data_IF_198459059096
#
_entry.id   IF_198459059096
#
_cell.length_a   1.000
_cell.length_b   1.000
_cell.length_c   1.000
_cell.angle_alpha   90.00
_cell.angle_beta   90.00
_cell.angle_gamma   90.00
#
_symmetry.space_group_name_H-M   'P 1'
#
loop_
_entity.id
_entity.type
_entity.pdbx_description
1 polymer ?
#
# COMPACT_ATOMS: atom_id res chain seq x y z
N UNK A 1 -13.43 -1.87 8.31
CA UNK A 1 -13.37 -3.21 8.12
C UNK A 1 -12.71 -3.89 8.72
N UNK A 2 -13.72 -5.03 9.93
CA UNK A 2 -12.61 -6.04 10.70
C UNK A 2 -12.19 -7.30 10.12
N UNK A 3 -10.89 -7.50 10.20
CA UNK A 3 -10.25 -8.58 9.36
C UNK A 3 -11.05 -9.81 10.16
N UNK A 4 -12.16 -10.35 9.62
CA UNK A 4 -12.73 -11.95 10.23
C UNK A 4 -11.71 -12.68 9.65
N UNK A 5 -11.08 -12.89 8.74
CA UNK A 5 -10.59 -14.24 8.22
C UNK A 5 -8.82 -13.96 9.10
N UNK A 6 -8.11 -12.96 9.65
CA UNK A 6 -7.15 -12.87 10.74
C UNK A 6 -7.45 -12.63 12.14
N UNK A 7 -7.04 -12.78 12.69
CA UNK A 7 -7.64 -12.97 14.36
C UNK A 7 -7.17 -11.86 15.05
N UNK A 8 -7.07 -10.04 14.18
CA UNK A 8 -6.98 -9.32 14.70
C UNK A 8 -7.83 -8.16 15.14
N UNK A 9 -8.38 -8.31 15.97
CA UNK A 9 -9.55 -7.73 16.63
C UNK A 9 -9.46 -6.31 17.34
N UNK A 10 -8.41 -5.57 16.69
CA UNK A 10 -7.47 -4.73 17.46
C UNK A 10 -7.06 -3.31 16.01
N UNK A 11 -7.32 -3.89 15.04
CA UNK A 11 -7.14 -2.71 14.37
C UNK A 11 -7.60 -1.19 14.52
N UNK A 12 -7.39 -0.37 14.93
CA UNK A 12 -7.80 0.82 15.30
C UNK A 12 -8.22 1.32 13.65
N UNK A 13 -9.75 2.19 13.50
CA UNK A 13 -10.25 2.70 12.75
C UNK A 13 -10.31 3.67 12.62
N UNK A 14 -10.48 4.81 11.72
CA UNK A 14 -10.27 6.09 11.64
C UNK A 14 -12.19 6.76 11.99
N UNK A 15 -13.09 5.89 11.73
CA UNK A 15 -14.41 5.81 11.98
C UNK A 15 -14.91 7.07 10.97
N UNK A 16 -14.35 7.46 9.88
CA UNK A 16 -14.33 8.29 8.59
C UNK A 16 -14.86 7.64 7.70
N UNK A 17 -16.70 7.34 7.30
CA UNK A 17 -17.02 6.76 6.13
C UNK A 17 -16.37 7.15 4.77
N UNK A 18 -16.68 8.11 4.78
CA UNK A 18 -15.38 8.54 3.03
C UNK A 18 -14.49 8.27 2.89
N UNK A 19 -13.53 8.23 3.86
CA UNK A 19 -12.18 7.51 3.92
C UNK A 19 -12.36 6.16 3.72
N UNK A 20 -12.95 5.32 5.03
CA UNK A 20 -13.46 4.04 5.00
C UNK A 20 -13.89 3.50 3.57
N UNK A 21 -14.65 3.98 2.65
CA UNK A 21 -15.30 3.67 1.26
C UNK A 21 -14.27 4.47 0.26
N UNK A 22 -13.51 5.06 0.40
CA UNK A 22 -11.97 4.97 -0.78
C UNK A 22 -11.26 4.10 -0.67
N UNK A 23 -10.89 4.01 0.68
CA UNK A 23 -9.90 2.57 0.52
C UNK A 23 -10.50 1.66 0.31
N UNK A 24 -11.94 0.84 0.41
CA UNK A 24 -12.52 0.18 -0.07
C UNK A 24 -12.54 -0.45 -1.48
N UNK A 25 -12.02 0.79 -2.17
CA UNK A 25 -12.71 1.44 -3.69
C UNK A 25 -11.13 0.91 -4.29
N UNK A 26 -10.10 1.43 -3.53
CA UNK A 26 -8.70 0.76 -3.86
C UNK A 26 -8.24 -0.29 -3.83
N UNK A 27 -8.90 -1.02 -2.59
CA UNK A 27 -8.63 -2.70 -2.47
C UNK A 27 -9.60 -3.72 -3.58
N UNK A 28 -10.76 -3.07 -4.03
CA UNK A 28 -11.44 -3.64 -4.89
C UNK A 28 -10.52 -3.86 -6.27
N UNK A 29 -10.11 -2.51 -6.53
CA UNK A 29 -9.02 -2.18 -8.09
C UNK A 29 -7.60 -2.76 -7.83
N UNK A 30 -7.07 -2.74 -6.62
CA UNK A 30 -6.19 -3.56 -6.02
C UNK A 30 -6.40 -5.36 -6.59
N UNK A 31 -7.04 -5.82 -5.85
CA UNK A 31 -8.26 -7.26 -5.50
C UNK A 31 -8.29 -7.65 -7.43
N UNK A 32 -8.69 -6.75 -8.49
CA UNK A 32 -9.37 -6.68 -9.76
C UNK A 32 -7.65 -7.35 -10.55
N UNK A 33 -6.57 -6.18 -10.50
CA UNK A 33 -5.47 -6.19 -10.93
C UNK A 33 -4.79 -7.89 -10.52
N UNK A 34 -4.97 -8.22 -9.21
CA UNK A 34 -3.99 -9.12 -8.92
C UNK A 34 -4.78 -10.20 -9.29
N UNK A 35 -6.11 -10.72 -9.80
CA UNK A 35 -6.36 -11.41 -10.52
C UNK A 35 -6.31 -11.91 -11.94
N UNK A 36 -5.82 -10.79 -12.53
CA UNK A 36 -5.20 -10.94 -13.21
C UNK A 36 -3.77 -11.08 -13.70
N UNK A 37 -2.94 -10.85 -12.55
CA UNK A 37 -1.43 -10.79 -12.16
C UNK A 37 -1.34 -11.90 -11.40
N UNK A 38 -1.84 -13.29 -11.55
CA UNK A 38 -1.53 -14.01 -10.57
C UNK A 38 -0.11 -14.35 -10.06
N UNK A 39 0.61 -14.60 -8.99
CA UNK A 39 2.09 -14.67 -8.65
C UNK A 39 2.74 -13.47 -9.16
N UNK A 40 2.14 -12.29 -9.20
CA UNK A 40 3.09 -11.10 -9.75
C UNK A 40 3.21 -10.39 -8.47
N UNK A 41 4.78 -9.78 -7.40
CA UNK A 41 4.85 -9.09 -6.94
C UNK A 41 4.49 -7.60 -7.17
N UNK A 42 3.68 -7.22 -6.35
CA UNK A 42 3.59 -5.77 -6.53
C UNK A 42 3.69 -4.53 -5.37
N UNK A 43 3.67 -3.47 -5.56
CA UNK A 43 3.30 -2.81 -4.29
C UNK A 43 2.48 -1.40 -4.21
N UNK A 44 2.02 -1.38 -3.51
CA UNK A 44 0.51 -0.65 -3.02
C UNK A 44 1.55 1.06 -2.32
N UNK A 45 1.30 2.53 -2.63
CA UNK A 45 1.60 3.24 -2.42
C UNK A 45 0.58 4.06 -1.57
N UNK A 46 1.24 4.42 -0.34
CA UNK A 46 0.64 5.53 0.35
C UNK A 46 1.69 7.11 0.45
N UNK A 47 0.89 8.08 -0.15
CA UNK A 47 1.61 9.12 -0.32
C UNK A 47 0.97 10.43 0.57
N UNK A 48 1.44 10.94 1.35
CA UNK A 48 0.48 12.18 2.01
C UNK A 48 1.63 13.54 1.46
N UNK A 49 0.80 14.62 1.33
CA UNK A 49 1.00 15.67 0.86
C UNK A 49 0.51 17.35 1.27
N UNK A 50 1.41 18.23 0.75
CA UNK A 50 0.30 19.55 0.94
C UNK A 50 -0.39 20.15 -0.35
N UNK A 51 -0.84 20.78 0.01
CA UNK A 51 -1.66 21.33 -1.31
C UNK A 51 -0.86 23.19 -1.52
N UNK A 52 0.18 23.10 -2.40
CA UNK A 52 0.90 24.52 -2.73
C UNK A 52 -0.19 25.45 -4.04
N UNK A 53 -0.92 26.75 -3.48
CA UNK A 53 -1.10 27.02 -4.36
C UNK A 53 -0.03 28.04 -4.87
N UNK A 54 0.37 28.23 -6.09
CA UNK A 54 1.31 29.01 -6.48
C UNK A 54 0.37 30.62 -6.51
N UNK A 55 0.56 31.85 -5.94
CA UNK A 55 0.14 32.80 -6.08
C UNK A 55 0.48 33.28 -7.60
N UNK A 56 -0.48 33.68 -8.30
CA UNK A 56 -0.83 33.69 -10.05
C UNK A 56 -0.18 34.63 -9.70
N UNK A 57 1.57 34.73 -10.24
CA UNK A 57 2.20 35.47 -10.76
C UNK A 57 2.05 35.69 -12.49
N UNK A 58 1.07 36.82 -12.66
CA UNK A 58 0.84 36.98 -13.82
C UNK A 58 0.85 36.39 -15.24
N UNK A 59 1.09 35.63 -15.65
CA UNK A 59 1.07 35.01 -16.77
C UNK A 59 0.98 33.45 -16.75
N UNK A 60 -0.32 33.07 -16.48
CA UNK A 60 -0.54 31.93 -16.78
C UNK A 60 -0.54 30.44 -16.07
N UNK A 61 -1.44 30.25 -15.75
CA UNK A 61 -2.07 28.92 -14.94
C UNK A 61 -1.65 28.86 -13.08
N UNK A 62 -3.14 28.70 -12.67
CA UNK A 62 -3.23 28.15 -11.55
C UNK A 62 -3.13 26.91 -11.53
N UNK A 63 -1.49 26.70 -11.39
CA UNK A 63 -1.57 25.50 -11.02
C UNK A 63 -1.02 24.61 -9.53
N UNK A 64 -1.67 24.24 -9.20
CA UNK A 64 -2.09 23.60 -7.47
C UNK A 64 -0.91 22.63 -8.17
N UNK A 65 -0.22 22.65 -7.10
CA UNK A 65 1.06 21.89 -6.68
C UNK A 65 0.90 20.72 -5.37
N UNK A 66 1.06 19.62 -5.91
CA UNK A 66 1.41 18.46 -4.78
C UNK A 66 2.36 18.42 -4.22
N UNK A 67 3.05 19.11 -2.59
CA UNK A 67 4.40 18.81 -2.11
C UNK A 67 4.22 17.55 -1.44
N UNK A 68 4.81 16.31 -1.69
CA UNK A 68 4.76 15.09 -0.90
C UNK A 68 5.93 15.13 0.24
N UNK A 69 5.13 15.18 1.28
CA UNK A 69 6.39 15.42 2.86
C UNK A 69 6.36 13.86 3.15
N UNK A 70 5.72 12.85 2.66
CA UNK A 70 5.63 11.47 3.29
C UNK A 70 5.11 10.31 1.95
N UNK A 71 5.67 9.38 2.21
CA UNK A 71 5.50 8.61 1.53
C UNK A 71 5.34 6.76 2.13
N UNK A 72 5.03 5.54 1.75
CA UNK A 72 4.64 4.67 2.10
C UNK A 72 4.35 3.37 1.04
N UNK A 73 5.56 2.67 1.61
CA UNK A 73 5.49 1.49 -0.15
C UNK A 73 5.32 -0.16 1.18
N UNK A 74 4.35 -0.67 0.32
CA UNK A 74 3.43 -1.46 0.60
C UNK A 74 3.59 -2.55 -0.21
N UNK A 75 4.82 -3.79 -0.28
CA UNK A 75 5.32 -4.41 -0.78
C UNK A 75 3.96 -5.08 -0.49
N UNK A 76 3.29 -6.31 -2.01
CA UNK A 76 2.85 -7.25 -1.54
C UNK A 76 2.91 -8.57 -2.69
N UNK A 77 3.28 -9.80 -2.09
CA UNK A 77 3.11 -10.47 -3.29
C UNK A 77 1.90 -12.08 -2.72
N UNK A 78 1.00 -11.62 -3.70
CA UNK A 78 -0.46 -12.70 -3.44
C UNK A 78 0.10 -14.00 -3.96
N UNK A 79 -0.01 -14.93 -3.07
CA UNK A 79 0.10 -16.34 -3.67
C UNK A 79 -0.77 -17.10 -4.30
N UNK A 80 -1.32 -17.25 -5.35
CA UNK A 80 -2.07 -17.98 -5.42
C UNK A 80 -2.47 -19.69 -5.57
N UNK A 81 -3.45 -20.10 -4.39
CA UNK A 81 -3.27 -21.45 -4.13
C UNK A 81 -3.99 -22.41 -4.95
N UNK A 82 -4.53 -21.90 -5.92
CA UNK A 82 -5.34 -23.06 -6.84
C UNK A 82 -4.45 -24.28 -6.95
N UNK A 83 -5.33 -25.04 -5.86
CA UNK A 83 -4.74 -26.70 -6.38
C UNK A 83 -5.33 -26.52 -8.13
N UNK A 84 -3.72 -27.34 -8.60
CA UNK A 84 -3.65 -27.87 -9.63
C UNK A 84 -4.68 -28.87 -9.53
N UNK A 85 -5.97 -29.26 -9.67
CA UNK A 85 -5.99 -30.54 -9.93
C UNK A 85 -5.54 -31.38 -11.10
N UNK A 86 -5.04 -31.77 -11.21
CA UNK A 86 -4.48 -33.10 -12.34
C UNK A 86 -2.77 -33.46 -11.83
N UNK A 87 -3.16 -34.60 -11.26
CA UNK A 87 -1.96 -35.92 -10.98
C UNK A 87 -2.48 -36.95 -11.09
N UNK A 88 -1.98 -37.89 -11.90
CA UNK A 88 -2.92 -39.16 -12.28
C UNK A 88 -1.69 -40.60 -10.96
N UNK A 89 -2.34 -40.88 -10.20
CA UNK A 89 -2.43 -41.85 -9.83
C UNK A 89 -0.85 -41.80 -9.02
N UNK A 90 -1.35 -41.97 -7.32
CA UNK A 90 -0.04 -42.66 -6.68
C UNK A 90 -0.89 -43.41 -5.46
N UNK A 91 -0.86 -44.60 -5.46
CA UNK A 91 -1.70 -45.37 -3.90
C UNK A 91 -1.16 -44.93 -2.55
N UNK A 92 -1.28 -43.87 -1.87
CA UNK A 92 -1.22 -43.68 -0.63
C UNK A 92 -2.81 -43.05 0.36
N UNK A 93 -3.08 -44.30 1.14
CA UNK A 93 -4.21 -43.33 2.36
C UNK A 93 -3.42 -42.51 3.11
N UNK A 94 -3.16 -41.60 2.96
CA UNK A 94 -2.83 -40.76 4.71
C UNK A 94 -3.95 -39.75 3.94
N UNK A 95 -4.87 -39.74 5.21
CA UNK A 95 -6.09 -38.67 5.17
C UNK A 95 -5.80 -37.53 5.12
N UNK A 96 -6.33 -36.82 3.96
CA UNK A 96 -5.65 -35.65 2.98
C UNK A 96 -6.78 -34.08 3.93
N UNK A 97 -7.54 -34.80 4.71
CA UNK A 97 -8.46 -33.89 5.16
C UNK A 97 -7.28 -33.06 6.66
N UNK A 98 -6.77 -33.51 7.54
CA UNK A 98 -6.09 -33.16 8.91
C UNK A 98 -4.86 -32.08 8.20
N UNK A 99 -4.26 -32.97 7.12
CA UNK A 99 -2.84 -32.18 6.80
C UNK A 99 -3.37 -30.22 5.73
N UNK A 100 -4.33 -30.59 5.08
CA UNK A 100 -4.93 -29.57 4.83
C UNK A 100 -5.49 -28.40 5.78
N UNK A 101 -6.34 -28.83 6.58
CA UNK A 101 -6.54 -27.86 7.84
C UNK A 101 -5.37 -27.41 9.19
N UNK A 102 -4.26 -28.15 8.98
CA UNK A 102 -3.22 -27.69 9.65
C UNK A 102 -2.54 -26.90 9.07
N UNK A 103 -1.90 -27.22 7.39
CA UNK A 103 -1.33 -26.12 6.50
C UNK A 103 -2.02 -24.86 6.59
N UNK A 104 -3.46 -24.94 6.69
CA UNK A 104 -4.35 -23.32 6.62
C UNK A 104 -3.79 -22.82 7.54
N UNK A 105 -4.29 -23.62 9.27
CA UNK A 105 -3.80 -22.51 10.11
C UNK A 105 -2.31 -22.31 10.19
N UNK A 106 -1.57 -22.93 9.75
CA UNK A 106 -0.15 -22.39 9.68
C UNK A 106 0.17 -21.34 8.92
N UNK A 107 -0.13 -21.35 7.56
CA UNK A 107 -0.50 -20.21 7.00
C UNK A 107 -1.34 -18.73 7.44
N UNK A 108 -2.43 -19.47 7.99
CA UNK A 108 -3.05 -17.84 8.94
C UNK A 108 -2.33 -17.32 10.13
N UNK A 109 -1.53 -18.39 10.77
CA UNK A 109 -0.91 -17.91 11.49
C UNK A 109 0.32 -17.36 11.33
N UNK A 110 1.03 -17.49 10.29
CA UNK A 110 2.11 -16.86 9.89
C UNK A 110 2.15 -15.37 9.07
N UNK A 111 0.94 -15.32 8.24
CA UNK A 111 0.43 -14.17 8.08
C UNK A 111 0.06 -13.04 9.01
N UNK A 112 -0.71 -13.64 10.20
CA UNK A 112 -1.12 -12.65 11.20
C UNK A 112 0.33 -12.26 12.24
N UNK A 113 1.50 -13.01 12.28
CA UNK A 113 2.38 -12.64 12.83
C UNK A 113 3.41 -11.71 11.80
N UNK A 114 3.21 -11.51 10.83
CA UNK A 114 3.65 -10.61 10.23
C UNK A 114 2.91 -9.56 9.62
N UNK A 115 1.74 -9.72 9.80
CA UNK A 115 0.49 -8.59 10.22
C UNK A 115 1.55 -7.70 11.18
N UNK A 116 1.32 -8.08 12.72
CA UNK A 116 1.39 -7.78 13.72
C UNK A 116 2.96 -6.86 14.02
N UNK A 117 3.56 -7.71 13.11
CA UNK A 117 5.37 -7.03 12.72
C UNK A 117 5.50 -5.90 12.18
N UNK A 118 4.74 -5.93 11.08
CA UNK A 118 4.96 -5.07 10.49
C UNK A 118 3.99 -3.56 10.93
N UNK A 119 2.74 -3.79 11.79
CA UNK A 119 1.93 -3.00 12.62
C UNK A 119 3.00 -2.30 13.46
N UNK A 120 4.10 -3.04 14.42
CA UNK A 120 4.31 -2.19 15.34
C UNK A 120 5.66 -1.97 14.57
N UNK A 121 6.29 -1.91 13.27
CA UNK A 121 7.42 -1.36 12.20
C UNK A 121 6.87 0.28 12.00
N UNK A 122 5.36 0.25 11.98
CA UNK A 122 4.51 1.54 11.54
C UNK A 122 4.48 2.18 12.91
N UNK A 123 4.31 1.82 13.71
CA UNK A 123 4.14 2.77 14.91
C UNK A 123 5.74 3.14 15.67
N UNK A 124 6.75 2.28 15.41
CA UNK A 124 8.35 2.43 15.58
C UNK A 124 8.81 3.53 14.72
N UNK A 125 7.93 3.65 13.58
CA UNK A 125 8.33 4.58 12.37
C UNK A 125 7.89 6.22 12.19
N UNK A 126 6.63 6.18 12.89
CA UNK A 126 5.89 7.37 13.07
C UNK A 126 6.72 7.84 14.13
N UNK A 127 6.98 6.91 15.21
CA UNK A 127 7.52 8.01 16.46
C UNK A 127 8.96 8.11 16.34
N UNK A 128 9.62 7.76 15.67
CA UNK A 128 10.88 8.09 15.20
C UNK A 128 11.30 8.92 14.30
N UNK A 129 10.39 9.43 13.58
CA UNK A 129 10.08 10.24 11.88
C UNK A 129 8.90 11.07 12.07
N UNK A 130 8.88 11.84 13.42
CA UNK A 130 7.70 13.21 13.44
C UNK A 130 7.65 14.70 12.67
N UNK A 131 9.27 14.47 13.09
CA UNK A 131 9.57 16.42 12.66
C UNK A 131 9.47 16.48 11.52
N UNK A 132 9.27 15.53 10.43
CA UNK A 132 9.05 15.99 9.08
C UNK A 132 7.18 16.29 8.91
N UNK A 133 6.59 16.01 9.57
CA UNK A 133 4.88 15.97 10.03
C UNK A 133 4.70 17.15 10.21
N UNK A 134 4.05 18.01 9.33
CA UNK A 134 3.68 19.72 9.08
C UNK A 134 2.67 19.66 10.09
N UNK A 135 2.81 21.04 10.70
CA UNK A 135 1.72 21.34 12.14
C UNK A 135 0.48 21.59 11.43
N UNK A 136 -0.75 20.91 12.13
CA UNK A 136 -1.81 20.67 12.29
C UNK A 136 -2.53 22.06 12.83
N UNK A 137 -3.46 23.09 11.69
CA UNK A 137 -3.79 24.47 12.13
C UNK A 137 -5.31 23.98 12.40
N UNK A 138 -5.78 23.18 11.82
CA UNK A 138 -7.22 22.90 12.23
C UNK A 138 -7.56 21.60 12.88
N UNK A 139 -7.78 21.58 13.87
CA UNK A 139 -8.55 20.11 15.41
C UNK A 139 -9.31 19.24 14.19
N UNK A 140 -9.80 20.23 13.54
CA UNK A 140 -11.38 18.94 12.65
C UNK A 140 -10.98 18.01 11.59
N UNK A 141 -9.67 18.23 11.08
CA UNK A 141 -9.06 17.64 10.41
C UNK A 141 -8.83 16.37 10.74
N UNK A 142 -9.15 15.13 9.90
CA UNK A 142 -9.02 13.80 10.40
C UNK A 142 -7.86 13.05 9.77
N UNK A 143 -7.61 14.10 8.77
CA UNK A 143 -6.41 13.33 7.93
C UNK A 143 -5.56 14.50 7.12
N UNK A 144 -4.47 14.47 6.72
CA UNK A 144 -3.66 15.09 5.77
C UNK A 144 -4.19 14.97 4.61
N UNK A 145 -4.21 15.84 3.47
CA UNK A 145 -3.85 15.60 2.06
C UNK A 145 -3.10 14.01 1.76
N UNK A 146 -3.88 13.41 0.92
CA UNK A 146 -3.16 11.84 0.82
C UNK A 146 -3.60 11.29 -0.63
N UNK A 147 -2.69 10.40 -1.38
CA UNK A 147 -3.36 9.50 -2.31
C UNK A 147 -2.53 8.21 -2.02
N UNK A 148 -3.85 7.22 -2.35
CA UNK A 148 -3.54 5.99 -2.34
C UNK A 148 -3.34 5.21 -4.11
N UNK A 149 -1.96 4.67 -4.25
CA UNK A 149 -1.32 4.47 -5.70
C UNK A 149 -1.49 2.66 -5.66
N UNK A 150 -2.69 2.46 -6.68
CA UNK A 150 -2.41 1.11 -6.36
C UNK A 150 -1.83 1.06 -8.31
N UNK A 151 -1.12 -0.51 -8.22
CA UNK A 151 -1.19 -1.26 -9.28
C UNK A 151 -2.50 -0.88 -10.64
N UNK A 152 -2.08 -0.09 -11.66
CA UNK A 152 -3.57 -0.01 -12.71
C UNK A 152 -3.08 -1.23 -14.00
N UNK A 153 -4.48 -1.97 -14.42
CA UNK A 153 -4.22 -2.23 -15.75
C UNK A 153 -4.28 -1.24 -16.93
N UNK A 154 -4.31 0.56 -16.83
CA UNK A 154 -4.28 1.07 -17.45
C UNK A 154 -3.55 1.64 -18.08
N UNK A 155 -2.47 1.66 -19.32
CA UNK A 155 -1.44 1.94 -19.80
C UNK A 155 -0.48 3.26 -19.68
N UNK A 156 -1.28 3.62 -18.39
CA UNK A 156 -0.61 4.88 -17.63
C UNK A 156 0.77 4.09 -16.84
N UNK A 157 1.20 3.25 -17.06
CA UNK A 157 2.45 2.52 -16.86
C UNK A 157 3.72 3.47 -16.84
N UNK A 158 3.69 4.19 -18.02
CA UNK A 158 4.45 4.90 -18.59
C UNK A 158 4.64 6.39 -17.65
N UNK A 159 3.70 6.92 -17.08
CA UNK A 159 4.39 8.10 -15.96
C UNK A 159 4.65 8.06 -15.30
N UNK A 160 4.82 7.03 -14.31
CA UNK A 160 5.50 6.92 -12.95
C UNK A 160 6.76 6.45 -13.19
N UNK A 161 7.07 6.03 -13.65
CA UNK A 161 8.23 5.73 -14.31
C UNK A 161 9.40 6.84 -14.53
N UNK A 162 8.98 7.28 -15.83
CA UNK A 162 9.61 8.17 -16.10
C UNK A 162 9.46 9.89 -15.21
N UNK A 163 8.31 9.78 -14.39
CA UNK A 163 8.95 10.91 -13.38
C UNK A 163 9.87 10.87 -12.33
N UNK A 164 9.67 9.52 -11.98
CA UNK A 164 11.12 8.80 -10.82
C UNK A 164 12.06 8.97 -11.89
N UNK A 165 12.27 8.64 -13.04
CA UNK A 165 13.38 8.64 -13.26
C UNK A 165 14.19 10.17 -14.14
N UNK A 166 12.89 11.00 -14.31
CA UNK A 166 13.06 12.21 -14.80
C UNK A 166 13.83 13.00 -13.42
N UNK A 167 13.06 12.68 -12.01
CA UNK A 167 13.32 13.45 -11.20
C UNK A 167 15.21 12.78 -11.07
N UNK A 168 15.45 11.55 -10.59
CA UNK A 168 16.98 11.25 -10.80
C UNK A 168 18.04 11.46 -11.87
N UNK A 169 17.63 11.83 -12.82
CA UNK A 169 18.18 12.76 -13.88
C UNK A 169 18.32 13.88 -14.00
N UNK A 170 17.20 14.95 -13.13
CA UNK A 170 17.42 16.07 -12.76
C UNK A 170 18.05 16.27 -11.69
N UNK A 171 18.55 15.58 -10.68
CA UNK A 171 19.39 15.71 -9.53
C UNK A 171 20.82 15.43 -10.06
N UNK A 172 21.50 16.32 -10.95
CA UNK A 172 22.58 16.16 -11.36
C UNK A 172 23.98 16.52 -10.55
N UNK A 173 24.80 15.98 -10.00
CA UNK A 173 25.95 16.00 -9.48
C UNK A 173 25.62 16.73 -8.12
N UNK A 174 26.48 15.81 -7.15
CA UNK A 174 26.74 16.09 -5.70
C UNK A 174 27.58 17.63 -6.38
N UNK A 175 27.21 18.54 -5.64
CA UNK A 175 27.97 19.55 -5.22
C UNK A 175 28.85 19.29 -3.65
N UNK A 176 29.93 18.72 -4.08
CA UNK A 176 30.69 18.73 -3.06
C UNK A 176 31.21 19.77 -2.78
N UNK A 177 30.57 20.00 -1.00
CA UNK A 177 31.11 21.55 -0.52
C UNK A 177 32.46 21.06 -0.01
N UNK A 178 33.11 22.31 -0.16
CA UNK A 178 34.70 22.44 -0.29
C UNK A 178 34.86 22.26 1.62
#
# INVERSE_FOLDING_TARGET
MNCETCQLKELVQCGDAELERKIDEKINLFIGWVEKHPNKKSQVCLSFYEVRNKQATWMFSNKTERLYWEQWYINLHVVNTKTHGKSHNSKAPINPGDNALEESSSRRASLESALREVLFQIIKFVNEKKDHIPSVTNSEVISFPYEITTPSSSDSSFGWHTDVLKRMLQTGHPSMLS
#
